data_IF_401379523670
#
_entry.id   IF_401379523670
#
_cell.length_a   1.000
_cell.length_b   1.000
_cell.length_c   1.000
_cell.angle_alpha   90.00
_cell.angle_beta   90.00
_cell.angle_gamma   90.00
#
_symmetry.space_group_name_H-M   'P 1'
#
loop_
_entity.id
_entity.type
_entity.pdbx_description
1 polymer ?
#
# COMPACT_ATOMS: atom_id res chain seq x y z
N UNK A 1 2.77 -11.39 33.83
CA UNK A 1 1.50 -10.63 33.68
C UNK A 1 2.33 -10.17 32.25
N UNK A 2 1.30 -9.86 30.95
CA UNK A 2 1.31 -9.36 29.86
C UNK A 2 1.92 -9.97 28.89
N UNK A 3 1.22 -11.18 28.36
CA UNK A 3 1.68 -11.78 26.97
C UNK A 3 1.83 -10.50 26.25
N UNK A 4 2.77 -10.34 25.06
CA UNK A 4 2.94 -9.31 24.51
C UNK A 4 2.96 -10.16 23.11
N UNK A 5 1.44 -10.62 22.40
CA UNK A 5 0.77 -11.19 21.48
C UNK A 5 1.67 -9.94 20.05
N UNK A 6 2.28 -11.16 18.73
CA UNK A 6 2.40 -10.66 17.64
C UNK A 6 2.19 -9.57 17.44
N UNK A 7 2.68 -7.96 16.95
CA UNK A 7 1.93 -6.99 16.21
C UNK A 7 2.22 -7.16 14.92
N UNK A 8 0.97 -7.97 14.40
CA UNK A 8 0.80 -7.89 13.16
C UNK A 8 0.95 -6.90 12.14
N UNK A 9 2.26 -6.80 11.85
CA UNK A 9 2.63 -5.61 10.71
C UNK A 9 1.46 -5.54 9.67
N UNK A 10 1.24 -4.21 9.24
CA UNK A 10 -0.14 -4.22 9.02
C UNK A 10 0.49 -4.78 7.05
N UNK A 11 -0.51 -5.31 6.82
CA UNK A 11 -0.15 -6.23 4.97
C UNK A 11 0.25 -4.95 4.40
N UNK A 12 1.41 -4.94 3.75
CA UNK A 12 1.40 -3.93 2.73
C UNK A 12 1.78 -4.26 1.47
N UNK A 13 1.16 -3.98 0.12
CA UNK A 13 1.60 -4.70 -1.26
C UNK A 13 2.91 -4.57 -1.11
N UNK A 14 3.43 -5.41 -1.35
CA UNK A 14 5.22 -5.13 -1.74
C UNK A 14 5.35 -5.09 -3.76
N UNK A 15 4.59 -5.52 -3.98
CA UNK A 15 4.71 -6.03 -5.83
C UNK A 15 2.92 -6.30 -6.34
N UNK A 16 3.03 -5.07 -7.02
CA UNK A 16 1.63 -4.83 -8.15
C UNK A 16 1.52 -5.36 -9.67
N UNK A 17 1.27 -5.57 -10.59
CA UNK A 17 1.32 -5.94 -11.84
C UNK A 17 1.27 -4.22 -12.51
N UNK A 18 2.36 -3.73 -13.08
CA UNK A 18 1.73 -2.42 -14.05
C UNK A 18 2.23 -3.08 -15.42
N UNK A 19 1.06 -2.19 -15.91
CA UNK A 19 1.21 -2.41 -17.04
C UNK A 19 1.19 -1.74 -17.82
N UNK A 20 2.05 -0.34 -17.54
CA UNK A 20 3.35 0.52 -18.45
C UNK A 20 4.73 -0.18 -18.43
N UNK A 21 4.69 -1.15 -17.71
CA UNK A 21 6.26 -2.11 -17.34
C UNK A 21 6.00 -3.43 -17.93
N UNK A 22 4.75 -3.62 -18.12
CA UNK A 22 4.18 -5.29 -18.55
C UNK A 22 4.43 -6.31 -17.34
N UNK A 23 4.91 -5.71 -16.01
CA UNK A 23 4.95 -6.90 -15.28
C UNK A 23 4.81 -6.65 -13.83
N UNK A 24 5.27 -7.97 -13.03
CA UNK A 24 5.03 -7.67 -11.36
C UNK A 24 6.06 -6.63 -11.29
N UNK A 25 5.47 -5.22 -10.68
CA UNK A 25 7.01 -4.56 -10.09
C UNK A 25 6.52 -4.19 -8.90
N UNK A 26 7.76 -3.54 -8.03
CA UNK A 26 7.96 -3.34 -6.84
C UNK A 26 7.00 -1.66 -6.57
N UNK A 27 6.59 -1.99 -5.81
CA UNK A 27 5.39 -0.44 -5.38
C UNK A 27 6.24 0.28 -3.93
N UNK A 28 5.75 1.37 -4.19
CA UNK A 28 5.53 1.98 -3.05
C UNK A 28 4.33 2.76 -2.36
N UNK A 29 3.76 2.63 -1.31
CA UNK A 29 2.42 3.00 -0.70
C UNK A 29 2.83 4.46 -0.24
N UNK A 30 1.52 5.80 -1.06
CA UNK A 30 1.70 6.90 -1.14
C UNK A 30 0.24 7.34 -0.29
N UNK A 31 0.42 8.49 0.77
CA UNK A 31 -0.75 8.60 1.95
C UNK A 31 -1.79 9.51 0.77
N UNK A 32 -2.72 9.49 0.03
CA UNK A 32 -3.43 10.23 -1.04
C UNK A 32 -4.24 11.28 -0.24
N UNK A 33 -5.12 10.48 0.56
CA UNK A 33 -5.58 11.46 1.20
C UNK A 33 -6.53 10.93 2.80
N UNK A 34 -6.57 11.78 3.61
CA UNK A 34 -7.23 11.69 5.20
C UNK A 34 -8.58 11.87 4.89
N UNK A 35 -9.20 10.88 5.09
CA UNK A 35 -10.90 10.79 5.86
C UNK A 35 -11.29 11.10 7.11
N UNK A 36 -12.21 11.05 7.09
CA UNK A 36 -12.96 10.99 8.79
C UNK A 36 -13.25 9.58 9.06
N UNK A 37 -13.23 8.75 8.77
CA UNK A 37 -13.10 7.42 8.58
C UNK A 37 -11.94 6.41 8.43
N UNK A 38 -10.98 7.19 7.71
CA UNK A 38 -9.66 6.56 7.43
C UNK A 38 -9.07 6.95 6.93
N UNK A 39 -7.67 6.52 6.38
CA UNK A 39 -7.03 7.12 4.91
C UNK A 39 -7.06 6.46 3.75
N UNK A 40 -7.00 7.07 2.71
CA UNK A 40 -6.96 6.54 1.35
C UNK A 40 -5.31 6.58 0.50
N UNK A 41 -4.49 5.23 0.48
CA UNK A 41 -3.20 5.23 0.07
C UNK A 41 -3.39 5.09 -1.34
N UNK A 42 -2.09 5.45 -2.97
CA UNK A 42 -2.05 5.24 -3.74
C UNK A 42 -0.55 4.35 -3.69
N UNK A 43 -1.01 3.23 -4.54
CA UNK A 43 0.42 2.53 -4.64
C UNK A 43 1.14 2.74 -6.45
N UNK A 44 2.28 3.26 -6.09
CA UNK A 44 3.08 3.30 -7.11
C UNK A 44 3.99 2.81 -7.62
N UNK A 45 4.36 2.67 -8.84
CA UNK A 45 5.59 1.39 -9.42
C UNK A 45 6.70 2.40 -9.41
N UNK A 46 7.64 1.68 -8.05
CA UNK A 46 8.86 1.86 -8.24
C UNK A 46 9.66 1.73 -9.67
N UNK A 47 9.50 1.34 -10.63
CA UNK A 47 9.81 1.57 -12.03
C UNK A 47 9.85 2.67 -12.50
N UNK A 48 8.68 2.95 -12.88
CA UNK A 48 7.93 4.29 -13.62
C UNK A 48 7.16 5.04 -12.83
N UNK A 49 6.92 5.00 -12.03
CA UNK A 49 5.90 6.13 -11.13
C UNK A 49 4.44 5.74 -10.92
N UNK A 50 4.22 5.07 -12.16
CA UNK A 50 2.41 4.99 -12.27
C UNK A 50 2.04 4.39 -11.23
N UNK A 51 0.66 5.30 -11.05
CA UNK A 51 -0.33 4.98 -10.02
C UNK A 51 -1.07 3.43 -10.51
N UNK A 52 -0.60 2.46 -9.58
CA UNK A 52 -0.96 0.79 -10.28
C UNK A 52 -1.87 -0.10 -9.14
N UNK A 53 -2.64 0.73 -8.16
CA UNK A 53 -3.62 0.69 -7.29
C UNK A 53 -3.88 1.12 -6.12
N UNK A 54 -4.93 1.01 -5.67
CA UNK A 54 -5.50 1.68 -4.28
C UNK A 54 -5.54 1.12 -3.06
N UNK A 55 -5.35 1.27 -2.02
CA UNK A 55 -5.74 0.99 -0.09
C UNK A 55 -6.05 2.01 0.31
N UNK A 56 -7.48 1.81 1.29
CA UNK A 56 -8.41 2.34 2.05
C UNK A 56 -8.32 1.30 3.20
N UNK A 57 -7.62 2.01 4.10
CA UNK A 57 -7.60 1.74 5.54
C UNK A 57 -8.28 2.55 6.67
N UNK A 58 -9.40 1.74 7.58
CA UNK A 58 -10.21 2.33 8.43
C UNK A 58 -9.58 2.49 8.98
N UNK A 59 -9.98 3.76 10.03
CA UNK A 59 -9.86 4.49 11.73
C UNK A 59 -10.38 3.27 12.38
#
# INVERSE_FOLDING_TARGET
>A
MKNNEPQFEKFVATHLYCDNCGRSMPVEEVLLLILPDGNLYDYRCLGCGKSVGEKKEKG
#
